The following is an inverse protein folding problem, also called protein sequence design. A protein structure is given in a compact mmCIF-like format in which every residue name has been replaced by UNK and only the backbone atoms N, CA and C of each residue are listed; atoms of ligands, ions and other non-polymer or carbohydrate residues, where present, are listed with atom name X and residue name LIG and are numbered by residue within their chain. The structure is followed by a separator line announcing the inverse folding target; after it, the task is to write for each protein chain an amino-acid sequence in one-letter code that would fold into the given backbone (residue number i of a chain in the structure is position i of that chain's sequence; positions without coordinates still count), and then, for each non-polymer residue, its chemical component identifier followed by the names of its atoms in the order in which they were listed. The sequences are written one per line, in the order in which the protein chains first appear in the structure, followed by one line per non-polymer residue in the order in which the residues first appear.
data_IF_546121194718
#
_entry.id   IF_546121194718
#
_cell.length_a   1.000
_cell.length_b   1.000
_cell.length_c   1.000
_cell.angle_alpha   90.00
_cell.angle_beta   90.00
_cell.angle_gamma   90.00
#
_symmetry.space_group_name_H-M   'P 1'
#
loop_
_entity.id
_entity.type
_entity.pdbx_description
1 polymer ?
#
# COMPACT_ATOMS: atom_id res chain seq x y z
N UNK A 1 -28.90 -8.90 2.11
CA UNK A 1 -27.87 -8.29 1.87
C UNK A 1 -27.01 -8.79 3.53
N UNK A 2 -27.64 -8.65 4.40
CA UNK A 2 -27.19 -8.51 5.78
C UNK A 2 -26.15 -10.04 6.09
N UNK A 3 -26.09 -11.00 5.50
CA UNK A 3 -25.31 -12.66 5.68
C UNK A 3 -24.18 -12.75 5.06
N UNK A 4 -23.34 -11.15 4.28
CA UNK A 4 -22.61 -11.49 3.71
C UNK A 4 -21.60 -11.02 4.75
N UNK A 5 -21.66 -9.78 5.68
CA UNK A 5 -20.87 -9.32 6.64
C UNK A 5 -20.21 -10.79 7.70
N UNK A 6 -21.46 -11.30 8.22
CA UNK A 6 -21.42 -12.86 9.28
C UNK A 6 -19.95 -13.62 8.81
N UNK A 7 -19.73 -13.67 7.49
CA UNK A 7 -18.89 -14.70 6.79
C UNK A 7 -17.23 -14.01 6.77
N UNK A 8 -17.23 -12.88 6.86
CA UNK A 8 -16.33 -11.82 6.93
C UNK A 8 -15.39 -12.22 8.46
N UNK A 9 -16.55 -12.48 9.54
CA UNK A 9 -15.90 -12.90 10.65
C UNK A 9 -14.97 -13.09 11.39
N UNK A 10 -14.81 -14.35 10.65
CA UNK A 10 -13.86 -15.47 10.42
C UNK A 10 -12.35 -15.06 10.37
N UNK A 11 -12.87 -13.76 9.29
CA UNK A 11 -11.26 -12.89 9.04
C UNK A 11 -11.59 -11.44 9.78
N UNK A 12 -12.59 -11.26 11.05
CA UNK A 12 -11.98 -10.13 12.16
C UNK A 12 -11.09 -10.06 12.70
N UNK A 13 -10.04 -9.83 12.21
CA UNK A 13 -8.84 -9.48 13.11
C UNK A 13 -8.94 -8.97 14.20
N UNK A 14 -8.72 -9.42 15.03
CA UNK A 14 -8.50 -9.37 16.37
C UNK A 14 -7.41 -8.82 16.71
N UNK A 15 -7.08 -7.23 16.36
CA UNK A 15 -5.56 -6.72 16.98
C UNK A 15 -6.17 -5.43 17.78
N UNK A 16 -4.88 -4.95 18.41
CA UNK A 16 -5.02 -3.71 18.90
C UNK A 16 -3.94 -3.04 17.89
N UNK A 17 -5.20 -2.04 16.75
CA UNK A 17 -5.44 -1.88 15.77
C UNK A 17 -3.88 -0.74 15.86
N UNK A 18 -2.85 -0.47 14.83
CA UNK A 18 -1.81 -0.44 14.88
C UNK A 18 -2.54 1.23 14.08
N UNK A 19 -2.11 2.75 14.73
CA UNK A 19 -3.06 3.58 14.33
C UNK A 19 -2.67 3.85 12.89
N UNK A 20 -4.12 4.23 11.83
CA UNK A 20 -4.37 4.68 10.77
C UNK A 20 -3.93 5.90 10.36
N UNK A 21 -3.60 6.15 9.12
CA UNK A 21 -3.07 7.29 8.87
C UNK A 21 -3.97 8.84 9.23
N UNK A 22 -5.33 8.05 8.86
CA UNK A 22 -6.31 9.44 9.48
C UNK A 22 -5.86 9.63 11.05
N UNK A 23 -5.62 9.01 11.95
CA UNK A 23 -5.95 8.45 13.29
C UNK A 23 -4.64 9.00 13.75
N UNK A 24 -3.03 9.06 13.07
CA UNK A 24 -2.41 9.75 13.12
C UNK A 24 -1.96 11.09 12.56
N UNK A 25 -2.63 11.36 11.86
CA UNK A 25 -3.30 12.65 11.20
C UNK A 25 -3.76 13.84 12.40
N UNK A 26 -5.37 12.98 12.71
CA UNK A 26 -5.69 13.68 13.77
C UNK A 26 -4.78 13.77 14.92
N UNK A 27 -3.98 12.91 15.72
CA UNK A 27 -3.14 13.52 16.83
C UNK A 27 -2.16 14.20 16.71
N UNK A 28 -1.37 14.43 14.97
CA UNK A 28 -0.47 14.74 15.06
C UNK A 28 -0.99 16.98 14.61
N UNK A 29 -2.03 16.96 13.95
CA UNK A 29 -2.84 18.47 13.92
C UNK A 29 -3.45 18.68 15.40
N UNK A 30 -3.69 17.21 16.54
CA UNK A 30 -4.02 18.31 17.47
C UNK A 30 -2.77 18.62 18.60
N UNK A 31 -1.58 18.06 18.21
CA UNK A 31 -0.43 18.35 18.72
C UNK A 31 0.01 19.65 18.31
N UNK A 32 -0.15 19.70 16.96
CA UNK A 32 0.29 21.09 16.18
C UNK A 32 -0.39 22.73 17.45
N UNK A 33 -1.52 22.19 17.16
CA UNK A 33 -2.70 23.34 17.57
C UNK A 33 -2.29 23.22 19.17
N UNK A 34 -1.98 22.53 20.03
CA UNK A 34 -1.82 22.83 21.45
C UNK A 34 -0.69 23.35 21.49
N UNK A 35 0.49 23.15 20.75
CA UNK A 35 1.58 23.99 20.80
C UNK A 35 1.94 25.63 20.29
N UNK A 36 0.57 25.97 19.94
CA UNK A 36 0.79 27.12 19.54
C UNK A 36 0.92 27.11 17.55
N UNK A 37 0.89 26.35 16.95
CA UNK A 37 1.86 25.78 15.77
C UNK A 37 0.64 25.66 14.65
N UNK A 38 0.09 27.11 14.52
CA UNK A 38 -1.17 26.89 13.38
C UNK A 38 -0.04 26.62 11.63
N UNK A 39 0.45 26.16 11.33
CA UNK A 39 1.48 26.19 10.31
C UNK A 39 0.82 25.71 9.16
N UNK A 40 -0.42 24.52 9.40
CA UNK A 40 -0.59 23.99 8.65
C UNK A 40 0.59 22.37 8.17
N UNK A 41 1.28 22.77 8.52
CA UNK A 41 2.39 21.28 8.12
C UNK A 41 2.26 19.92 8.20
N UNK A 42 1.27 19.17 8.94
CA UNK A 42 0.54 18.33 8.64
C UNK A 42 -0.26 17.98 7.76
N UNK A 43 -0.75 18.95 7.58
CA UNK A 43 -1.91 18.84 6.69
C UNK A 43 -1.51 18.53 5.01
N UNK A 44 -0.29 19.39 5.14
CA UNK A 44 0.08 19.98 3.80
C UNK A 44 1.06 18.78 3.43
N UNK A 45 1.85 18.88 4.79
CA UNK A 45 2.85 17.05 4.24
C UNK A 45 1.70 15.97 3.57
N UNK A 46 0.50 15.67 4.15
CA UNK A 46 -1.01 14.87 3.93
C UNK A 46 -1.01 14.91 2.81
N UNK A 47 -1.35 16.33 1.94
CA UNK A 47 -1.89 16.51 0.92
C UNK A 47 -0.37 16.38 -0.53
N UNK A 48 0.46 16.46 0.11
CA UNK A 48 1.80 15.74 -0.80
C UNK A 48 2.44 14.09 -0.63
N UNK A 49 1.74 13.53 0.25
CA UNK A 49 1.30 11.75 0.45
C UNK A 49 0.11 11.72 -0.33
N UNK A 50 -0.90 12.44 -0.05
CA UNK A 50 -2.19 12.01 -1.39
C UNK A 50 -2.12 12.28 -2.85
N UNK A 51 -0.84 13.31 -3.23
CA UNK A 51 -0.27 13.80 -4.52
C UNK A 51 0.61 12.61 -4.94
N UNK A 52 1.65 12.26 -4.46
CA UNK A 52 1.98 10.89 -4.62
C UNK A 52 1.45 9.83 -4.46
N UNK A 53 0.36 9.82 -3.60
CA UNK A 53 -0.58 8.36 -4.08
C UNK A 53 -1.40 8.28 -5.90
N UNK A 54 -1.62 10.03 -6.21
CA UNK A 54 -2.38 9.83 -7.14
C UNK A 54 -1.53 9.58 -8.58
N UNK A 55 -0.05 10.24 -8.41
CA UNK A 55 0.98 9.71 -9.03
C UNK A 55 1.01 8.18 -9.93
N UNK A 56 1.24 7.49 -8.83
CA UNK A 56 1.48 6.24 -8.92
C UNK A 56 0.27 5.72 -9.40
N UNK A 57 -0.76 6.17 -8.98
CA UNK A 57 -2.36 5.76 -9.56
C UNK A 57 -2.60 5.98 -11.51
N UNK A 58 -1.89 7.33 -11.36
CA UNK A 58 -2.04 8.05 -13.22
C UNK A 58 -0.67 7.62 -13.51
N UNK A 59 0.32 7.04 -13.53
CA UNK A 59 1.16 6.35 -13.90
C UNK A 59 0.22 4.58 -14.60
N UNK A 60 -0.20 4.16 -13.71
CA UNK A 60 -0.53 2.72 -13.42
C UNK A 60 -1.60 3.14 -14.66
N UNK A 61 -2.67 3.84 -14.55
CA UNK A 61 -3.45 4.00 -15.82
C UNK A 61 -2.95 4.27 -17.17
N UNK A 62 -1.53 4.89 -17.41
CA UNK A 62 -1.20 5.31 -18.46
C UNK A 62 -0.67 3.99 -19.09
N UNK A 63 -0.03 3.62 -18.11
CA UNK A 63 0.56 2.06 -18.81
C UNK A 63 -0.95 0.80 -19.18
N UNK A 64 -1.70 1.28 -18.52
CA UNK A 64 -3.19 0.72 -18.94
C UNK A 64 -3.47 0.74 -20.22
N UNK A 65 -3.20 1.87 -20.60
CA UNK A 65 -3.80 2.26 -22.19
C UNK A 65 -3.28 1.88 -22.82
N UNK A 66 -1.80 1.46 -22.92
CA UNK A 66 -1.30 1.03 -24.12
C UNK A 66 -1.19 2.13 -25.24
N UNK A 67 -0.62 1.33 -26.30
CA UNK A 67 -0.24 2.50 -27.94
C UNK A 67 -1.13 2.87 -28.71
N UNK A 68 -2.73 1.75 -27.98
CA UNK A 68 -3.77 2.07 -29.11
C UNK A 68 -5.20 2.57 -28.46
N UNK A 69 -4.74 4.25 -27.54
CA UNK A 69 -5.87 4.64 -26.87
C UNK A 69 -6.60 5.45 -27.80
N UNK A 70 -7.91 5.68 -27.58
CA UNK A 70 -8.99 6.23 -28.23
C UNK A 70 -8.53 7.67 -27.95
N UNK A 71 -9.60 8.69 -28.67
CA UNK A 71 -9.08 10.11 -28.49
C UNK A 71 -9.73 10.55 -27.06
N UNK A 72 -11.35 9.87 -27.09
CA UNK A 72 -11.70 10.20 -25.62
C UNK A 72 -10.83 9.55 -24.68
N UNK A 73 -9.80 8.79 -24.50
CA UNK A 73 -9.60 8.65 -23.87
C UNK A 73 -8.01 9.43 -23.48
N UNK A 74 -7.70 10.16 -24.40
CA UNK A 74 -6.36 10.77 -24.74
C UNK A 74 -6.65 11.93 -23.51
N UNK A 75 -8.02 12.50 -24.10
CA UNK A 75 -8.55 13.95 -23.29
C UNK A 75 -9.06 13.28 -22.14
N UNK A 76 -9.40 12.32 -21.68
CA UNK A 76 -9.30 12.29 -20.07
C UNK A 76 -7.97 11.83 -19.51
N UNK A 77 -7.36 11.67 -20.29
CA UNK A 77 -5.70 11.30 -19.48
C UNK A 77 -5.12 12.83 -19.60
N UNK A 78 -5.23 13.25 -20.43
CA UNK A 78 -5.19 15.41 -20.29
C UNK A 78 -5.66 15.73 -19.41
N UNK A 79 -6.76 15.94 -18.67
CA UNK A 79 -7.83 16.00 -17.93
C UNK A 79 -6.94 16.09 -16.22
N UNK A 80 -6.71 14.54 -16.60
CA UNK A 80 -6.20 13.86 -15.06
C UNK A 80 -4.79 14.51 -14.60
N UNK A 81 -4.17 14.77 -16.08
CA UNK A 81 -2.44 15.35 -15.65
C UNK A 81 -3.20 17.06 -15.12
N UNK A 82 -3.55 17.71 -16.03
CA UNK A 82 -3.82 18.89 -15.59
C UNK A 82 -4.34 19.47 -14.58
N UNK A 83 -5.02 18.56 -13.66
CA UNK A 83 -5.93 18.40 -12.62
C UNK A 83 -4.50 18.19 -11.28
N UNK A 84 -3.60 16.98 -11.69
CA UNK A 84 -2.87 16.82 -10.51
C UNK A 84 -1.49 17.94 -10.83
N UNK A 85 -1.23 18.63 -12.00
CA UNK A 85 0.12 19.39 -12.03
C UNK A 85 -1.05 20.82 -11.18
N UNK A 86 -2.26 21.30 -11.31
CA UNK A 86 -2.50 22.22 -10.30
C UNK A 86 -2.68 22.28 -8.77
N UNK A 87 -2.46 20.74 -8.52
CA UNK A 87 -2.54 20.41 -7.37
C UNK A 87 -0.95 20.30 -6.92
N UNK A 88 -0.05 19.70 -7.85
CA UNK A 88 1.37 20.04 -7.46
C UNK A 88 1.87 21.26 -7.67
N UNK A 89 1.52 22.55 -8.39
CA UNK A 89 1.96 23.70 -7.82
C UNK A 89 1.31 24.05 -7.02
N UNK A 90 0.10 24.18 -6.55
CA UNK A 90 -0.05 24.43 -5.21
C UNK A 90 0.50 24.12 -3.91
N UNK A 91 0.46 22.73 -3.87
CA UNK A 91 1.54 21.96 -3.08
C UNK A 91 3.12 22.88 -3.11
N UNK A 92 3.38 22.55 -3.80
CA UNK A 92 5.08 23.15 -4.05
C UNK A 92 5.22 24.87 -3.59
N UNK A 93 4.48 25.27 -4.07
CA UNK A 93 3.91 26.55 -3.54
C UNK A 93 3.78 26.66 -1.97
N UNK A 94 3.50 25.91 -1.66
CA UNK A 94 3.25 25.86 0.29
C UNK A 94 4.36 25.24 0.94
N UNK A 95 4.79 24.18 0.24
CA UNK A 95 5.41 23.25 1.19
C UNK A 95 6.96 24.17 0.94
N UNK A 96 7.85 24.96 0.17
CA UNK A 96 9.02 25.64 -0.23
C UNK A 96 8.75 26.59 1.01
N UNK A 97 7.76 27.45 1.67
CA UNK A 97 7.13 28.33 2.40
C UNK A 97 7.82 27.57 3.74
N UNK A 98 7.12 26.52 3.94
CA UNK A 98 7.25 25.75 5.00
C UNK A 98 8.60 25.17 5.50
N UNK A 99 9.44 24.78 4.33
CA UNK A 99 10.33 24.03 4.39
C UNK A 99 11.39 25.50 4.45
N UNK A 100 11.28 26.27 3.77
CA UNK A 100 12.09 27.73 3.59
C UNK A 100 13.51 27.05 2.73
N UNK A 101 12.94 26.16 1.71
CA UNK A 101 13.60 25.92 0.68
C UNK A 101 14.84 27.02 0.13
N UNK A 102 16.23 26.95 -0.02
CA UNK A 102 16.73 27.43 -1.35
C UNK A 102 16.96 26.78 -2.84
N UNK A 103 17.25 27.76 -3.80
CA UNK A 103 17.82 27.22 -4.97
C UNK A 103 19.21 26.21 -4.84
N UNK A 104 20.00 25.46 -3.87
CA UNK A 104 21.15 25.11 -3.48
C UNK A 104 20.18 23.55 -2.79
N UNK A 105 19.54 23.29 -3.02
CA UNK A 105 18.62 22.16 -1.97
C UNK A 105 19.22 21.29 -2.69
N UNK A 106 19.73 19.77 -2.12
CA UNK A 106 19.94 18.88 -2.84
C UNK A 106 18.85 17.60 -2.34
N UNK A 107 18.37 16.89 -3.91
CA UNK A 107 17.79 16.20 -3.98
C UNK A 107 18.18 14.40 -3.85
N UNK A 108 17.79 13.40 -3.52
CA UNK A 108 18.01 11.96 -3.36
C UNK A 108 17.65 11.85 -4.83
N UNK A 109 19.16 11.14 -5.54
CA UNK A 109 18.84 10.44 -6.78
C UNK A 109 18.32 8.92 -6.74
N UNK A 110 17.77 8.85 -5.74
CA UNK A 110 17.34 7.77 -5.90
C UNK A 110 15.89 6.80 -6.12
N UNK A 111 15.05 7.94 -6.92
CA UNK A 111 13.48 8.01 -7.99
C UNK A 111 13.03 6.94 -8.40
N UNK A 112 13.75 6.36 -8.92
CA UNK A 112 14.00 5.48 -10.17
C UNK A 112 13.81 3.83 -10.14
N UNK A 113 13.02 3.10 -9.65
CA UNK A 113 12.69 1.55 -9.54
C UNK A 113 13.31 1.13 -10.94
N UNK A 114 13.97 0.46 -10.83
CA UNK A 114 14.85 0.10 -12.12
C UNK A 114 13.84 -1.26 -12.40
N UNK A 115 12.93 -1.63 -11.62
CA UNK A 115 12.24 -2.72 -12.02
C UNK A 115 10.56 -2.22 -12.56
N UNK A 116 10.44 -1.23 -12.98
CA UNK A 116 9.47 -0.56 -13.78
C UNK A 116 9.90 -0.54 -15.32
N UNK A 117 11.32 -0.66 -15.79
CA UNK A 117 12.04 -0.69 -16.65
C UNK A 117 12.08 -2.26 -17.76
N UNK A 118 12.11 -2.96 -17.14
CA UNK A 118 12.17 -4.42 -18.01
C UNK A 118 10.89 -4.74 -18.10
N UNK A 119 10.28 -4.02 -19.62
CA UNK A 119 9.31 -4.90 -20.61
C UNK A 119 9.10 -3.77 -21.31
N UNK A 120 9.85 -2.81 -22.47
CA UNK A 120 9.99 -1.68 -23.29
C UNK A 120 10.87 -1.91 -23.80
N UNK A 121 11.62 -3.02 -25.05
CA UNK A 121 12.51 -2.87 -26.23
C UNK A 121 11.46 -2.52 -27.27
N UNK A 122 10.07 -1.92 -27.74
CA UNK A 122 9.36 -1.55 -28.48
C UNK A 122 8.69 -0.21 -28.04
N UNK A 123 9.61 0.87 -27.91
CA UNK A 123 8.98 2.20 -28.03
C UNK A 123 9.32 2.67 -29.19
N UNK A 124 8.31 3.15 -30.15
CA UNK A 124 8.60 4.10 -31.44
C UNK A 124 9.21 5.58 -30.66
N UNK A 125 10.26 5.99 -31.14
CA UNK A 125 10.50 7.02 -30.92
C UNK A 125 8.99 8.36 -30.97
N UNK A 126 8.48 8.90 -29.99
CA UNK A 126 7.85 9.59 -30.38
C UNK A 126 8.05 11.09 -29.86
N UNK A 127 7.92 12.20 -30.84
CA UNK A 127 8.80 13.22 -30.61
C UNK A 127 8.46 13.86 -29.48
N UNK A 128 9.88 14.82 -29.67
CA UNK A 128 9.73 15.54 -28.37
C UNK A 128 8.92 16.67 -28.43
N UNK A 129 7.48 16.95 -28.21
CA UNK A 129 6.71 17.94 -27.29
C UNK A 129 6.83 17.71 -25.78
N UNK A 130 7.70 19.05 -25.19
CA UNK A 130 7.60 18.94 -23.64
C UNK A 130 6.36 19.14 -23.28
N UNK A 131 5.54 17.79 -23.25
CA UNK A 131 4.31 17.30 -22.48
C UNK A 131 4.97 17.27 -20.68
N UNK A 132 4.49 18.27 -20.01
CA UNK A 132 4.68 18.15 -18.38
C UNK A 132 3.91 16.87 -18.17
N UNK A 133 4.76 15.90 -17.58
CA UNK A 133 4.65 14.40 -17.05
C UNK A 133 4.30 14.36 -15.73
N UNK A 134 3.02 15.04 -15.08
CA UNK A 134 3.14 15.36 -13.68
C UNK A 134 3.17 14.11 -12.96
N UNK A 135 2.53 13.03 -13.20
CA UNK A 135 3.09 11.68 -12.72
C UNK A 135 4.12 11.49 -12.36
N UNK A 136 5.38 11.77 -13.12
CA UNK A 136 6.75 11.45 -12.95
C UNK A 136 7.48 12.16 -12.24
N UNK A 137 7.08 13.78 -12.66
CA UNK A 137 7.63 14.56 -11.30
C UNK A 137 7.61 14.37 -9.56
N UNK A 138 9.00 14.61 -9.21
CA UNK A 138 9.28 14.29 -7.93
C UNK A 138 8.19 15.62 -7.21
N UNK A 139 7.74 14.63 -6.02
CA UNK A 139 7.05 15.58 -4.67
C UNK A 139 7.88 16.39 -3.71
N UNK A 140 8.25 17.65 -3.61
CA UNK A 140 8.91 17.91 -2.25
C UNK A 140 8.56 17.03 -0.97
N UNK A 141 9.11 16.54 -0.61
CA UNK A 141 9.06 16.23 0.87
C UNK A 141 10.21 15.98 1.27
N UNK A 142 10.69 15.67 3.13
CA UNK A 142 11.88 15.65 3.96
C UNK A 142 12.28 14.35 3.52
N UNK A 143 11.80 13.13 2.63
CA UNK A 143 11.86 11.86 2.80
C UNK A 143 12.69 12.21 1.02
N UNK A 144 12.39 13.08 0.51
CA UNK A 144 12.93 13.27 -1.08
C UNK A 144 14.41 13.99 -0.92
N UNK A 145 14.94 14.81 0.00
CA UNK A 145 16.06 15.52 0.46
C UNK A 145 16.77 14.18 0.15
N UNK A 146 18.34 14.98 -0.12
CA UNK A 146 19.07 14.30 0.20
C UNK A 146 20.10 13.70 1.57
N UNK A 147 20.87 13.20 1.46
CA UNK A 147 21.26 12.93 3.39
C UNK A 147 22.37 14.03 3.49
N UNK A 148 21.95 14.00 4.96
CA UNK A 148 22.41 15.53 5.38
C UNK A 148 21.92 16.88 5.51
N UNK A 149 20.98 16.93 4.39
CA UNK A 149 20.25 18.17 4.12
C UNK A 149 19.17 18.39 4.91
N UNK A 150 18.22 17.58 5.71
CA UNK A 150 17.40 17.33 6.73
C UNK A 150 17.98 18.64 7.92
N UNK A 151 19.51 17.79 8.26
CA UNK A 151 20.33 18.71 9.52
C UNK A 151 20.79 19.82 8.96
N UNK A 152 21.12 20.04 7.57
CA UNK A 152 21.37 21.45 7.16
C UNK A 152 20.47 22.19 7.53
N UNK A 153 19.26 22.10 6.52
CA UNK A 153 18.17 22.89 7.11
C UNK A 153 17.16 23.06 8.07
N UNK A 154 17.71 22.17 9.32
CA UNK A 154 17.20 21.97 10.39
C UNK A 154 15.66 21.69 9.94
N UNK A 155 15.60 20.80 9.38
CA UNK A 155 14.02 20.08 9.37
C UNK A 155 13.75 19.32 9.96
N UNK A 156 14.54 18.73 11.12
CA UNK A 156 14.18 17.55 11.91
C UNK A 156 12.68 17.28 12.57
N UNK A 157 11.77 18.35 13.03
CA UNK A 157 10.91 18.87 13.27
C UNK A 157 9.22 18.01 12.25
N UNK A 158 9.89 18.73 10.51
CA UNK A 158 8.19 18.59 9.76
C UNK A 158 9.24 16.66 9.40
N UNK A 159 10.33 16.43 9.16
CA UNK A 159 10.83 14.95 8.98
C UNK A 159 10.20 14.32 9.94
N UNK A 160 10.21 14.22 11.51
CA UNK A 160 9.54 13.58 12.18
C UNK A 160 8.16 13.63 12.27
N UNK A 161 7.07 14.65 11.62
CA UNK A 161 6.18 14.39 10.91
C UNK A 161 5.90 13.91 10.08
N UNK A 162 6.50 13.75 8.85
CA UNK A 162 6.80 13.34 7.72
C UNK A 162 6.70 11.68 8.32
N UNK A 163 7.49 10.77 8.81
CA UNK A 163 7.82 9.61 9.34
C UNK A 163 6.65 9.42 9.84
N UNK A 164 5.84 9.92 11.13
CA UNK A 164 4.74 9.45 11.94
C UNK A 164 3.64 9.18 10.13
N UNK A 165 3.08 10.04 9.69
CA UNK A 165 2.41 9.81 8.58
C UNK A 165 3.10 8.84 7.84
N UNK A 166 4.28 8.45 7.48
CA UNK A 166 4.39 7.34 7.11
C UNK A 166 4.26 5.43 7.28
N UNK A 167 4.10 6.04 9.44
CA UNK A 167 4.03 4.82 9.50
C UNK A 167 2.86 4.60 9.65
N UNK A 168 1.68 5.55 9.53
CA UNK A 168 0.23 5.68 9.24
C UNK A 168 -0.19 4.70 7.87
N UNK A 169 0.49 5.49 7.34
CA UNK A 169 0.57 5.06 5.59
C UNK A 169 1.19 3.54 5.63
N UNK A 170 2.17 2.94 6.00
CA UNK A 170 2.57 1.37 6.22
C UNK A 170 1.17 0.15 6.87
N UNK A 171 0.56 1.28 7.84
CA UNK A 171 -0.86 0.62 8.99
C UNK A 171 -1.53 0.03 7.57
N UNK A 172 -2.28 1.22 6.86
CA UNK A 172 -3.18 1.62 6.45
C UNK A 172 -3.01 0.45 4.92
N UNK A 173 -1.76 0.65 4.19
CA UNK A 173 -1.11 -0.35 2.99
C UNK A 173 -1.35 -2.05 3.45
N UNK A 174 -0.74 -1.93 4.43
CA UNK A 174 -0.69 -3.65 5.37
C UNK A 174 -2.29 -3.93 5.67
N UNK A 175 -2.84 -3.65 5.82
CA UNK A 175 -4.42 -3.76 6.09
C UNK A 175 -5.43 -3.70 4.97
N UNK A 176 -5.41 -2.90 3.77
CA UNK A 176 -5.71 -3.14 2.19
C UNK A 176 -4.87 -4.15 1.47
N UNK A 177 -3.52 -4.62 2.23
CA UNK A 177 -3.15 -5.76 1.41
C UNK A 177 -3.59 -7.08 1.62
N UNK A 178 -3.51 -7.33 3.33
CA UNK A 178 -4.57 -8.40 3.38
C UNK A 178 -5.90 -8.24 3.41
N UNK A 179 -7.01 -7.50 3.13
CA UNK A 179 -8.07 -7.43 2.58
C UNK A 179 -8.14 -7.96 1.59
N UNK A 180 -7.25 -7.71 0.49
CA UNK A 180 -7.86 -7.60 -1.07
C UNK A 180 -6.80 -9.21 -1.46
N UNK A 181 -6.03 -9.90 -0.74
CA UNK A 181 -5.59 -11.10 -0.03
C UNK A 181 -6.75 -11.92 0.13
N UNK A 182 -7.60 -11.59 1.04
CA UNK A 182 -8.50 -12.17 1.76
C UNK A 182 -9.77 -12.35 1.14
N UNK A 183 -10.22 -11.39 0.06
CA UNK A 183 -11.26 -11.48 -0.68
C UNK A 183 -10.67 -11.42 -1.58
N UNK A 184 -9.86 -12.52 -2.54
CA UNK A 184 -9.23 -12.95 -3.68
C UNK A 184 -9.37 -13.82 -3.29
N UNK A 185 -8.60 -14.94 -2.42
CA UNK A 185 -9.21 -15.92 -1.37
C UNK A 185 -10.48 -16.77 -1.71
N UNK A 186 -11.58 -15.78 -1.40
CA UNK A 186 -12.43 -15.92 -1.05
C UNK A 186 -13.21 -16.12 -2.48
N UNK A 187 -12.89 -15.18 -3.28
CA UNK A 187 -13.32 -15.25 -4.74
C UNK A 187 -12.83 -16.65 -4.96
N UNK A 188 -11.56 -17.23 -4.91
CA UNK A 188 -11.30 -18.79 -5.58
C UNK A 188 -12.39 -19.62 -5.24
N UNK A 189 -12.47 -19.32 -3.83
CA UNK A 189 -13.24 -20.61 -3.52
C UNK A 189 -15.22 -20.55 -3.73
N UNK A 190 -15.68 -19.05 -3.91
CA UNK A 190 -17.11 -18.99 -3.57
C UNK A 190 -17.34 -18.60 -5.23
N UNK A 191 -16.39 -18.29 -6.32
CA UNK A 191 -17.03 -17.92 -7.62
C UNK A 191 -15.65 -19.02 -8.81
N UNK A 192 -15.06 -18.79 -8.72
CA UNK A 192 -14.13 -19.88 -9.06
C UNK A 192 -14.31 -21.44 -9.48
N UNK A 193 -14.51 -21.55 -8.19
CA UNK A 193 -14.87 -23.38 -7.64
C UNK A 193 -16.42 -23.50 -8.52
N UNK A 194 -17.58 -22.49 -7.82
CA UNK A 194 -18.98 -22.91 -8.23
C UNK A 194 -19.32 -22.52 -9.56
N UNK A 195 -18.29 -21.96 -10.54
CA UNK A 195 -18.02 -21.31 -11.78
C UNK A 195 -18.87 -22.91 -12.74
N UNK A 196 -20.49 -23.07 -13.50
CA UNK A 196 -20.27 -23.62 -13.92
C UNK A 196 -20.64 -23.43 -15.63
N UNK A 197 -20.13 -22.58 -15.90
CA UNK A 197 -20.09 -22.07 -17.52
C UNK A 197 -19.21 -20.72 -17.42
N UNK A 198 -18.82 -21.50 -19.23
CA UNK A 198 -17.92 -20.10 -19.45
C UNK A 198 -18.08 -18.53 -18.94
N UNK A 199 -18.81 -17.97 -19.14
CA UNK A 199 -19.51 -16.60 -18.71
C UNK A 199 -19.02 -16.18 -17.33
N UNK A 200 -19.50 -17.17 -16.41
CA UNK A 200 -19.38 -17.47 -15.09
C UNK A 200 -17.96 -17.42 -14.32
N UNK A 201 -17.90 -18.46 -15.14
CA UNK A 201 -16.02 -18.56 -15.00
C UNK A 201 -14.94 -17.27 -15.37
N UNK A 202 -15.31 -16.93 -16.25
CA UNK A 202 -14.59 -15.48 -16.85
C UNK A 202 -14.99 -14.43 -16.12
N UNK A 203 -16.11 -14.11 -15.79
CA UNK A 203 -16.66 -13.12 -14.48
C UNK A 203 -15.89 -13.73 -12.79
N UNK A 204 -15.81 -14.95 -12.60
CA UNK A 204 -14.94 -14.99 -11.43
C UNK A 204 -13.29 -14.95 -11.77
N UNK A 205 -12.72 -15.16 -13.12
CA UNK A 205 -11.27 -14.84 -12.55
C UNK A 205 -11.22 -13.08 -13.22
N UNK A 206 -11.97 -12.52 -13.76
CA UNK A 206 -12.32 -10.48 -14.29
C UNK A 206 -11.91 -10.27 -12.99
N UNK A 207 -12.81 -11.04 -11.41
CA UNK A 207 -12.99 -10.60 -10.01
C UNK A 207 -11.57 -10.83 -9.26
N UNK A 208 -10.90 -11.91 -9.74
CA UNK A 208 -9.45 -12.50 -9.16
C UNK A 208 -8.89 -11.35 -9.56
N UNK A 209 -8.52 -11.71 -11.02
CA UNK A 209 -7.35 -10.23 -11.46
C UNK A 209 -7.79 -8.88 -11.25
N UNK A 210 -8.71 -8.30 -10.69
CA UNK A 210 -9.24 -7.17 -9.97
C UNK A 210 -8.70 -6.90 -8.77
N UNK A 211 -9.01 -8.17 -7.91
CA UNK A 211 -8.11 -8.12 -6.37
C UNK A 211 -6.93 -8.63 -6.34
N UNK A 212 -6.27 -9.20 -7.39
CA UNK A 212 -4.85 -8.92 -7.32
C UNK A 212 -3.90 -7.50 -7.42
N UNK A 213 -4.93 -6.82 -9.09
CA UNK A 213 -4.52 -5.67 -8.90
C UNK A 213 -4.71 -4.69 -8.06
N UNK A 214 -5.63 -4.56 -7.10
CA UNK A 214 -5.47 -4.09 -5.80
C UNK A 214 -4.49 -4.83 -4.89
N UNK A 215 -4.61 -5.27 -4.92
CA UNK A 215 -3.31 -6.01 -3.87
C UNK A 215 -1.67 -5.31 -4.16
N UNK A 216 -1.60 -5.79 -5.61
CA UNK A 216 -0.10 -4.94 -6.10
C UNK A 216 -0.50 -3.36 -6.19
N UNK A 217 -1.65 -2.95 -5.60
CA UNK A 217 -1.34 -1.29 -5.66
C UNK A 217 -1.25 -1.03 -4.02
N UNK A 218 -1.72 -1.62 -3.09
CA UNK A 218 -0.79 -1.50 -1.44
C UNK A 218 -0.09 -2.35 -1.67
N UNK A 219 1.03 -3.44 -2.63
CA UNK A 219 2.37 -3.47 -2.31
C UNK A 219 2.98 -2.34 -2.36
N UNK A 220 3.02 -1.63 -3.79
CA UNK A 220 3.38 -0.40 -4.49
C UNK A 220 3.60 0.45 -3.47
N UNK A 221 2.56 1.22 -2.90
CA UNK A 221 2.69 1.75 -1.95
C UNK A 221 2.99 1.26 -0.35
N UNK A 222 2.97 0.44 -0.40
CA UNK A 222 3.91 0.20 1.12
C UNK A 222 5.51 0.63 0.75
N UNK A 223 5.90 -0.22 -0.74
CA UNK A 223 7.53 0.02 -0.84
C UNK A 223 7.78 1.43 -0.65
N UNK A 224 7.17 2.19 -1.66
CA UNK A 224 6.55 3.61 -1.47
C UNK A 224 7.15 4.09 -0.03
N UNK A 225 6.32 4.39 0.72
CA UNK A 225 6.70 4.38 2.48
C UNK A 225 7.36 4.03 3.19
N UNK A 226 8.13 2.92 2.59
CA UNK A 226 8.90 2.20 3.66
C UNK A 226 10.32 2.31 3.13
N UNK A 227 10.52 2.91 1.67
CA UNK A 227 11.73 3.64 0.96
C UNK A 227 12.02 4.97 1.98
N UNK A 228 10.52 5.77 1.97
CA UNK A 228 10.61 6.82 2.71
C UNK A 228 11.05 6.90 4.14
N UNK A 229 10.42 6.24 4.71
CA UNK A 229 11.12 6.17 6.10
C UNK A 229 12.96 5.54 6.07
N UNK A 230 13.15 4.69 5.31
CA UNK A 230 14.57 4.43 5.10
C UNK A 230 15.44 5.75 5.12
N UNK A 231 14.87 6.50 4.10
CA UNK A 231 15.33 7.42 3.63
C UNK A 231 15.60 8.58 4.83
N UNK A 232 14.18 9.20 5.72
CA UNK A 232 13.93 9.35 7.19
C UNK A 232 15.28 9.38 8.27
N UNK A 233 15.69 8.25 8.29
CA UNK A 233 16.57 7.59 8.89
C UNK A 233 16.01 8.11 10.86
N UNK A 234 14.76 8.28 11.01
CA UNK A 234 14.34 8.85 12.09
C UNK A 234 14.60 7.48 13.61
N UNK A 235 13.57 6.27 12.61
CA UNK A 235 13.04 5.39 13.55
C UNK A 235 13.83 4.22 13.08
N UNK A 236 14.87 4.03 13.16
CA UNK A 236 15.61 2.54 12.65
C UNK A 236 14.65 1.36 13.24
N UNK A 237 14.73 0.79 14.43
CA UNK A 237 14.11 0.16 15.09
C UNK A 237 12.68 -0.32 14.16
N UNK A 238 12.13 0.70 14.05
CA UNK A 238 10.71 0.19 13.51
C UNK A 238 10.47 -0.28 11.65
N UNK A 239 11.81 0.28 11.24
CA UNK A 239 11.77 -0.10 10.17
C UNK A 239 12.77 -1.07 9.76
N UNK A 240 13.31 -1.68 10.48
CA UNK A 240 14.09 -3.16 10.92
C UNK A 240 13.19 -3.91 10.81
N UNK A 241 11.57 -3.90 11.72
CA UNK A 241 10.50 -4.54 11.49
C UNK A 241 9.73 -4.63 9.84
N UNK A 242 10.28 -3.73 9.28
CA UNK A 242 9.92 -3.70 7.93
C UNK A 242 10.73 -4.80 6.90
N UNK A 243 9.67 -5.57 6.45
CA UNK A 243 10.44 -6.68 5.18
C UNK A 243 9.64 -6.04 3.73
N UNK A 244 10.64 -6.29 3.20
CA UNK A 244 9.89 -6.70 1.55
C UNK A 244 8.96 -7.65 1.08
N UNK A 245 7.80 -7.52 0.42
CA UNK A 245 6.80 -7.94 0.02
C UNK A 245 7.53 -8.35 -1.35
N UNK A 246 7.75 -9.67 -1.07
CA UNK A 246 7.34 -10.16 -2.93
C UNK A 246 6.35 -10.77 -4.11
N UNK A 247 6.53 -10.92 -5.15
CA UNK A 247 5.51 -11.57 -5.64
C UNK A 247 5.03 -12.78 -5.19
N UNK A 248 5.88 -13.55 -4.52
CA UNK A 248 5.46 -14.96 -3.88
C UNK A 248 4.63 -14.67 -2.62
N UNK A 249 4.70 -13.52 -2.06
CA UNK A 249 4.05 -13.18 -0.97
C UNK A 249 2.72 -12.97 -1.39
N UNK A 250 2.52 -12.39 -2.41
CA UNK A 250 1.11 -12.35 -3.29
C UNK A 250 0.31 -13.06 -3.52
N UNK A 251 1.06 -14.19 -4.00
CA UNK A 251 0.41 -15.86 -4.20
C UNK A 251 -0.49 -16.35 -3.22
N UNK A 252 -1.72 -16.09 -3.49
CA UNK A 252 -2.78 -16.64 -2.52
C UNK A 252 -2.56 -17.83 -3.02
N UNK A 253 -2.33 -18.87 -1.92
CA UNK A 253 -2.63 -20.39 -2.37
C UNK A 253 -3.56 -20.18 -2.09
N UNK A 254 -4.27 -21.22 -3.10
CA UNK A 254 -6.03 -21.57 -3.13
C UNK A 254 -5.99 -22.34 -1.42
N UNK A 255 -5.45 -22.53 -1.04
CA UNK A 255 -5.07 -23.99 0.52
C UNK A 255 -4.49 -22.80 1.48
N UNK A 256 -4.65 -21.48 1.74
CA UNK A 256 -4.55 -20.33 2.76
C UNK A 256 -5.84 -20.59 3.45
N UNK A 257 -6.75 -20.93 2.86
CA UNK A 257 -7.93 -20.55 3.85
C UNK A 257 -9.02 -22.27 4.28
N UNK A 258 -8.44 -23.71 3.94
CA UNK A 258 -9.06 -25.27 3.58
C UNK A 258 -8.65 -25.35 5.59
N UNK A 259 -9.55 -25.08 6.16
CA UNK A 259 -9.62 -25.73 7.67
C UNK A 259 -9.07 -26.95 7.86
N UNK A 260 -9.53 -27.72 6.89
CA UNK A 260 -9.01 -29.19 6.71
C UNK A 260 -7.91 -29.78 5.97
N UNK A 261 -6.69 -29.18 5.49
CA UNK A 261 -6.11 -29.64 5.02
C UNK A 261 -4.65 -30.51 5.66
N UNK A 262 -4.34 -31.80 5.40
CA UNK A 262 -3.70 -32.22 5.65
C UNK A 262 -2.40 -31.93 5.52
N UNK A 263 -1.05 -31.27 6.54
CA UNK A 263 0.20 -31.00 5.69
C UNK A 263 0.33 -29.34 6.35
N UNK A 264 -0.38 -28.62 6.56
CA UNK A 264 -0.04 -27.06 6.90
C UNK A 264 1.05 -26.88 7.88
N UNK A 265 1.95 -27.34 8.18
CA UNK A 265 3.12 -27.06 9.20
C UNK A 265 4.09 -26.67 8.23
N UNK A 266 4.02 -26.35 7.05
CA UNK A 266 5.58 -26.11 6.52
C UNK A 266 5.02 -24.53 5.34
N UNK A 267 3.92 -24.47 5.75
CA UNK A 267 3.32 -22.94 4.84
C UNK A 267 3.05 -21.75 5.37
N UNK A 268 4.58 -21.13 5.79
CA UNK A 268 4.91 -20.19 6.73
C UNK A 268 3.65 -18.92 6.19
N UNK A 269 3.05 -18.21 6.70
CA UNK A 269 2.45 -17.41 6.07
C UNK A 269 3.40 -16.09 6.46
N UNK A 270 3.15 -14.83 4.99
CA UNK A 270 3.99 -13.70 4.89
C UNK A 270 3.76 -13.20 6.33
N UNK A 271 5.09 -12.60 6.53
CA UNK A 271 5.27 -11.68 7.98
C UNK A 271 4.44 -10.51 8.30
N UNK A 272 3.45 -9.99 7.20
CA UNK A 272 2.36 -8.98 7.05
C UNK A 272 1.29 -9.33 7.69
N UNK A 273 1.28 -11.03 7.47
CA UNK A 273 -0.19 -11.30 8.43
C UNK A 273 -0.06 -11.92 9.88
N UNK A 274 1.53 -11.48 10.42
CA UNK A 274 1.45 -11.05 11.89
C UNK A 274 1.52 -10.24 12.38
N UNK A 275 1.91 -9.00 11.43
CA UNK A 275 1.79 -7.17 11.69
C UNK A 275 1.23 -6.97 12.35
N UNK A 276 1.24 -5.90 13.91
CA UNK A 276 0.37 -5.56 14.54
C UNK A 276 0.11 -6.27 16.11
N UNK A 277 0.80 -7.43 16.25
CA UNK A 277 0.67 -8.51 17.22
C UNK A 277 1.91 -7.51 18.48
N UNK A 278 1.43 -7.29 19.52
CA UNK A 278 1.69 -6.92 20.57
C UNK A 278 1.92 -8.27 21.67
N UNK A 279 3.88 -8.63 21.44
CA UNK A 279 4.34 -9.85 21.51
C UNK A 279 3.72 -10.42 23.16
N UNK A 280 2.75 -10.19 24.13
CA UNK A 280 2.19 -10.55 25.14
C UNK A 280 0.81 -10.93 24.54
N UNK A 281 -0.23 -11.26 23.53
CA UNK A 281 -1.17 -11.82 23.42
C UNK A 281 -0.76 -12.84 22.21
N UNK A 282 -0.71 -14.28 22.64
CA UNK A 282 -0.17 -15.79 22.49
C UNK A 282 -1.51 -16.10 21.39
N UNK A 283 -2.08 -14.95 20.47
CA UNK A 283 -3.29 -15.76 19.34
C UNK A 283 -2.69 -14.83 17.75
N UNK A 284 -2.46 -15.69 17.06
CA UNK A 284 -1.87 -15.75 15.77
C UNK A 284 -3.56 -14.56 15.16
N UNK A 285 -2.90 -13.53 14.17
CA UNK A 285 -4.27 -13.15 13.19
C UNK A 285 -4.81 -13.85 12.12
N UNK A 286 -4.55 -15.60 12.36
CA UNK A 286 -5.03 -16.29 11.79
C UNK A 286 -4.64 -17.74 13.18
N UNK A 287 -4.81 -18.20 13.51
CA UNK A 287 -4.83 -19.48 13.92
C UNK A 287 -4.17 -20.49 13.08
N UNK A 288 -3.36 -21.15 13.63
CA UNK A 288 -2.99 -22.27 12.90
C UNK A 288 -4.69 -23.20 13.56
N UNK A 289 -5.39 -24.11 13.14
CA UNK A 289 -5.94 -24.76 13.75
C UNK A 289 -5.24 -25.68 14.17
N UNK A 290 -5.26 -25.80 15.56
CA UNK A 290 -4.79 -26.96 16.35
C UNK A 290 -5.46 -28.33 16.49
N UNK A 291 -5.37 -29.24 15.88
CA UNK A 291 -6.18 -30.02 15.92
C UNK A 291 -5.94 -30.82 17.45
N UNK A 292 -7.26 -30.51 18.32
CA UNK A 292 -7.16 -31.72 19.42
C UNK A 292 -7.65 -32.69 18.94
N UNK A 293 -6.84 -33.51 19.20
CA UNK A 293 -7.32 -34.90 18.48
C UNK A 293 -8.18 -35.34 20.08
N UNK A 294 -9.61 -35.33 19.65
CA UNK A 294 -10.48 -36.27 20.21
C UNK A 294 -10.72 -37.54 19.58
N UNK A 295 -10.19 -38.66 20.17
CA UNK A 295 -9.87 -39.80 19.72
C UNK A 295 -11.74 -40.13 19.23
N UNK A 296 -11.91 -40.25 18.23
CA UNK A 296 -13.37 -40.89 17.83
C UNK A 296 -13.48 -42.41 18.69
N UNK A 297 -13.56 -42.67 19.74
CA UNK A 297 -13.37 -44.10 20.12
C UNK A 297 -14.87 -44.56 19.49
N UNK A 298 -14.81 -45.35 18.14
CA UNK A 298 -15.93 -45.71 17.36
C UNK A 298 -16.12 -47.12 18.79
N UNK A 299 -17.06 -47.45 19.55
CA UNK A 299 -16.96 -48.31 19.71
C UNK A 299 -18.61 -49.80 19.29
N UNK A 300 -17.94 -50.27 18.22
CA UNK A 300 -18.58 -51.67 18.09
C UNK A 300 -18.56 -52.59 18.22
N UNK A 301 -19.05 -53.14 19.62
CA UNK A 301 -19.21 -54.54 19.77
C UNK A 301 -20.36 -54.97 19.42
N UNK A 302 -20.66 -56.34 18.62
CA UNK A 302 -21.44 -57.29 18.14
C UNK A 302 -21.97 -58.07 19.77
N UNK A 303 -23.06 -58.26 20.03
CA UNK A 303 -23.74 -59.03 20.76
C UNK A 303 -24.08 -58.53 22.07
#
# INVERSE_FOLDING_TARGET
MEKRGEHLNIYQVRLDKLPTLAEVHLKLSETEVRHGNLSGSVSTLTEGLAIQKSQMLLQRHVTSLGSTCSVAQKNELLDRRRKLEARITTYENRISIIMKLDDDTQWSLSDIDPRVAESSDDLPEVDSDEWLIPEKERITLPSALAAGEIEWLSLESIAMVEAELRKGQVADTLEGLCLSLGEKSLCFRTQVHNANSQRTTHRAWDNVHKLDAEARKCQAMYRQARGALQRLSIDPEYVATLHDITDDDLKVAGDLTDECRFGQRSDALPWFWQFGDAVDSGGLRMQECTYSYWPCAVRLILL
#
